data_IF_717603701738
#
_entry.id   IF_717603701738
#
_cell.length_a   1.000
_cell.length_b   1.000
_cell.length_c   1.000
_cell.angle_alpha   90.00
_cell.angle_beta   90.00
_cell.angle_gamma   90.00
#
_symmetry.space_group_name_H-M   'P 1'
#
loop_
_entity.id
_entity.type
_entity.pdbx_description
1 polymer ?
#
# COMPACT_ATOMS: atom_id res chain seq x y z
N UNK A 1 -11.55 5.11 -30.21
CA UNK A 1 -12.22 4.56 -29.93
C UNK A 1 -12.01 3.75 -29.05
N UNK A 2 -12.80 3.93 -27.62
CA UNK A 2 -12.14 2.79 -26.46
C UNK A 2 -12.94 1.40 -26.51
N UNK A 3 -12.41 0.45 -26.21
CA UNK A 3 -13.23 -0.70 -26.42
C UNK A 3 -13.97 -0.94 -25.04
N UNK A 4 -15.64 -1.64 -25.24
CA UNK A 4 -16.30 -1.21 -24.11
C UNK A 4 -16.01 -1.94 -22.86
N UNK A 5 -16.93 -0.86 -21.51
CA UNK A 5 -16.75 -1.94 -20.68
C UNK A 5 -16.84 -3.48 -20.51
N UNK A 6 -16.57 -4.26 -19.62
CA UNK A 6 -16.35 -5.58 -19.73
C UNK A 6 -18.24 -6.32 -19.39
N UNK A 7 -18.37 -6.45 -19.75
CA UNK A 7 -19.97 -6.63 -19.44
C UNK A 7 -20.22 -8.05 -17.97
N UNK A 8 -21.44 -7.46 -17.60
CA UNK A 8 -21.70 -7.49 -16.05
C UNK A 8 -22.70 -8.53 -15.79
N UNK A 9 -22.51 -10.02 -15.68
CA UNK A 9 -23.60 -10.87 -15.34
C UNK A 9 -24.15 -10.06 -13.62
N UNK A 10 -26.17 -9.67 -13.71
CA UNK A 10 -26.00 -9.95 -12.73
C UNK A 10 -26.84 -10.88 -11.35
N UNK A 11 -25.67 -10.48 -10.55
CA UNK A 11 -25.93 -11.55 -9.07
C UNK A 11 -26.91 -11.20 -8.61
N UNK A 12 -27.44 -12.27 -8.43
CA UNK A 12 -28.94 -11.56 -7.08
C UNK A 12 -28.89 -12.66 -6.27
N UNK A 13 -28.46 -11.85 -4.67
CA UNK A 13 -28.48 -12.33 -3.36
C UNK A 13 -27.56 -11.66 -2.51
N UNK A 14 -28.41 -10.94 -1.55
CA UNK A 14 -28.34 -10.50 -0.41
C UNK A 14 -27.05 -9.60 0.11
N UNK A 15 -26.06 -9.09 -1.00
CA UNK A 15 -24.87 -8.50 -1.14
C UNK A 15 -25.06 -6.90 -1.10
N UNK A 16 -24.31 -6.54 -0.73
CA UNK A 16 -23.97 -4.64 -0.35
C UNK A 16 -23.39 -4.77 -1.95
N UNK A 17 -24.56 -4.12 -3.02
CA UNK A 17 -24.18 -3.14 -4.28
C UNK A 17 -23.26 -2.29 -4.12
N UNK A 18 -21.88 -1.81 -4.51
CA UNK A 18 -21.30 -1.06 -4.88
C UNK A 18 -21.17 -0.63 -6.02
N UNK A 19 -21.30 0.64 -5.83
CA UNK A 19 -21.06 1.43 -7.37
C UNK A 19 -20.32 1.13 -8.49
N UNK A 20 -21.10 0.84 -9.81
CA UNK A 20 -19.46 1.35 -10.71
C UNK A 20 -18.69 2.16 -10.73
N UNK A 21 -17.10 2.01 -11.16
CA UNK A 21 -16.25 2.56 -10.71
C UNK A 21 -16.19 3.46 -12.20
N UNK A 22 -16.43 4.96 -12.11
CA UNK A 22 -16.39 5.70 -12.75
C UNK A 22 -14.90 5.81 -13.66
N UNK A 23 -13.63 6.05 -12.66
CA UNK A 23 -12.49 5.99 -12.85
C UNK A 23 -12.28 4.73 -12.68
N UNK A 24 -11.34 3.68 -13.55
CA UNK A 24 -11.25 2.48 -13.13
C UNK A 24 -9.38 2.59 -13.62
N UNK A 25 -8.85 3.81 -13.87
CA UNK A 25 -7.67 4.08 -14.47
C UNK A 25 -6.48 3.35 -13.56
N UNK A 26 -6.02 3.03 -12.00
CA UNK A 26 -5.86 2.76 -11.56
C UNK A 26 -5.99 0.93 -11.54
N UNK A 27 -6.93 0.37 -11.47
CA UNK A 27 -6.99 -0.95 -12.07
C UNK A 27 -6.49 -1.91 -12.79
N UNK A 28 -6.62 -0.59 -14.25
CA UNK A 28 -6.37 -1.47 -15.40
C UNK A 28 -5.16 -1.04 -15.52
N UNK A 29 -4.43 -0.14 -14.97
CA UNK A 29 -2.78 0.15 -14.95
C UNK A 29 -2.12 -1.16 -13.81
N UNK A 30 -2.75 -1.92 -13.05
CA UNK A 30 -2.26 -2.66 -12.01
C UNK A 30 -2.69 -4.12 -12.98
N UNK A 31 -3.58 -3.95 -14.02
CA UNK A 31 -3.91 -5.26 -14.74
C UNK A 31 -2.68 -4.85 -15.90
N UNK A 32 -1.65 -4.18 -16.55
CA UNK A 32 -1.22 -4.02 -17.60
C UNK A 32 -2.10 -3.28 -18.83
N UNK A 33 -3.78 -3.28 -18.42
CA UNK A 33 -3.80 -2.36 -19.43
C UNK A 33 -4.48 -0.86 -19.68
N UNK A 34 -3.88 -0.47 -20.84
CA UNK A 34 -4.13 0.76 -21.01
C UNK A 34 -5.01 1.86 -20.43
N UNK A 35 -4.06 3.01 -20.14
CA UNK A 35 -4.99 4.51 -19.49
C UNK A 35 -4.27 5.75 -20.01
N UNK A 36 -5.47 6.62 -20.18
CA UNK A 36 -5.08 7.81 -20.51
C UNK A 36 -4.49 8.40 -20.05
N UNK A 37 -3.84 8.53 -18.95
CA UNK A 37 -2.81 8.87 -18.29
C UNK A 37 -2.37 7.96 -17.22
N UNK A 38 -0.32 8.21 -16.60
CA UNK A 38 -0.31 7.47 -15.59
C UNK A 38 -1.06 7.60 -14.57
N UNK A 39 -1.79 7.09 -13.68
CA UNK A 39 -2.48 7.14 -12.76
C UNK A 39 -2.28 7.52 -11.63
N UNK A 40 -2.75 7.93 -10.45
CA UNK A 40 -1.42 8.56 -9.22
C UNK A 40 -2.68 8.54 -8.12
N UNK A 41 -1.65 7.83 -6.73
CA UNK A 41 -2.00 7.79 -5.24
C UNK A 41 -0.99 8.18 -4.73
N UNK A 42 -1.08 8.91 -3.35
CA UNK A 42 0.08 8.66 -2.87
C UNK A 42 -0.08 8.28 -1.68
N UNK A 43 1.05 7.53 -0.65
CA UNK A 43 1.63 6.92 0.47
C UNK A 43 1.36 7.50 1.07
N UNK A 44 0.22 7.59 2.56
CA UNK A 44 0.02 8.07 3.76
C UNK A 44 -0.71 9.78 2.97
N UNK A 45 -1.70 9.69 1.64
CA UNK A 45 -2.16 11.23 1.24
C UNK A 45 -3.22 11.14 2.02
N UNK A 46 -4.30 10.39 3.28
CA UNK A 46 -4.57 11.48 4.84
C UNK A 46 -3.50 11.05 5.81
N UNK A 47 -2.95 12.79 5.89
CA UNK A 47 -2.24 12.34 6.99
C UNK A 47 -1.76 14.09 7.08
N UNK A 48 -1.39 14.34 8.21
CA UNK A 48 -1.00 15.61 9.06
C UNK A 48 -0.57 16.89 8.32
N UNK A 49 -0.42 16.41 6.88
CA UNK A 49 0.22 18.07 6.40
C UNK A 49 -1.24 18.19 5.69
N UNK A 50 -2.46 18.22 5.57
CA UNK A 50 -3.56 18.76 5.48
C UNK A 50 -4.11 19.05 6.81
N UNK A 51 -4.96 20.22 6.23
CA UNK A 51 -5.24 21.50 7.70
C UNK A 51 -6.54 20.34 8.35
N UNK A 52 -7.77 19.84 7.45
CA UNK A 52 -8.41 19.41 7.30
C UNK A 52 -8.46 17.86 8.11
N UNK A 53 -7.63 16.92 8.01
CA UNK A 53 -7.09 15.70 8.72
C UNK A 53 -6.83 16.21 10.33
N UNK A 54 -6.54 17.14 10.09
CA UNK A 54 -5.63 17.91 11.51
C UNK A 54 -7.24 18.46 12.28
N UNK A 55 -7.93 18.50 11.84
CA UNK A 55 -8.73 19.25 12.27
C UNK A 55 -9.96 17.71 13.13
N UNK A 56 -10.06 16.78 12.03
CA UNK A 56 -10.72 15.51 12.40
C UNK A 56 -9.69 14.76 13.83
N UNK A 57 -8.45 14.64 13.52
CA UNK A 57 -8.21 14.36 14.20
C UNK A 57 -8.05 14.92 15.60
N UNK A 58 -7.81 15.94 15.42
CA UNK A 58 -8.18 16.99 16.99
C UNK A 58 -9.45 16.69 17.81
N UNK A 59 -10.55 16.03 16.75
CA UNK A 59 -11.87 15.92 17.66
C UNK A 59 -12.34 14.08 17.93
N UNK A 60 -10.74 13.71 16.87
CA UNK A 60 -10.48 12.21 17.40
C UNK A 60 -10.55 11.87 18.78
N UNK A 61 -9.68 12.95 19.62
CA UNK A 61 -8.58 12.55 20.48
C UNK A 61 -7.69 12.32 20.86
N UNK A 62 -7.66 11.02 20.11
CA UNK A 62 -5.99 9.99 19.83
C UNK A 62 -6.22 9.45 17.91
N UNK A 63 -5.56 9.18 17.52
CA UNK A 63 -4.93 8.44 16.66
C UNK A 63 -5.66 7.33 16.42
N UNK A 64 -5.44 6.19 17.61
CA UNK A 64 -6.35 5.32 17.97
C UNK A 64 -8.26 5.54 17.92
N UNK A 65 -8.26 6.81 18.38
CA UNK A 65 -9.64 7.39 18.39
C UNK A 65 -10.24 7.85 17.00
N UNK A 66 -9.51 7.74 16.03
CA UNK A 66 -9.34 8.37 14.92
C UNK A 66 -9.58 7.05 13.93
N UNK A 67 -8.91 6.06 14.27
CA UNK A 67 -8.68 5.00 13.44
C UNK A 67 -9.93 3.64 13.76
N UNK A 68 -10.05 3.55 14.57
CA UNK A 68 -11.02 3.07 14.71
C UNK A 68 -12.35 3.02 15.31
N UNK A 69 -12.77 4.56 14.84
CA UNK A 69 -13.99 5.21 14.66
C UNK A 69 -14.15 5.44 13.00
N UNK A 70 -15.53 4.49 12.67
CA UNK A 70 -15.77 4.55 11.42
C UNK A 70 -16.03 5.37 10.47
N UNK A 71 -16.77 6.38 10.95
CA UNK A 71 -16.80 7.29 10.49
C UNK A 71 -15.64 8.72 9.90
N UNK A 72 -15.03 8.78 10.97
CA UNK A 72 -13.71 9.42 10.90
C UNK A 72 -12.66 8.73 10.18
N UNK A 73 -12.83 7.52 10.14
CA UNK A 73 -11.67 6.95 9.44
C UNK A 73 -11.93 7.01 7.52
N UNK A 74 -13.62 6.88 7.56
CA UNK A 74 -14.02 7.32 6.10
C UNK A 74 -13.92 8.98 5.90
N UNK A 75 -14.31 9.75 6.88
CA UNK A 75 -13.89 10.69 6.38
C UNK A 75 -12.76 11.24 6.51
N UNK A 76 -11.47 11.22 6.92
CA UNK A 76 -10.10 11.42 6.24
C UNK A 76 -9.53 10.87 5.05
N UNK A 77 -10.57 9.23 4.75
CA UNK A 77 -10.15 8.54 3.30
C UNK A 77 -10.41 9.57 2.65
N UNK A 78 -11.32 10.31 2.74
CA UNK A 78 -12.27 11.21 1.48
C UNK A 78 -11.30 12.73 1.75
N UNK A 79 -10.88 12.99 2.55
CA UNK A 79 -10.19 14.33 2.10
C UNK A 79 -9.06 14.44 1.29
N UNK A 80 -8.20 14.15 0.93
CA UNK A 80 -7.40 14.17 0.24
C UNK A 80 -7.71 14.07 -1.59
N UNK A 81 -9.27 13.41 -2.15
CA UNK A 81 -9.66 13.20 -3.10
C UNK A 81 -10.65 14.24 -3.13
N UNK A 82 -11.19 15.03 -1.98
CA UNK A 82 -11.53 16.33 -2.17
C UNK A 82 -11.10 17.34 -2.61
N UNK A 83 -9.71 17.17 -2.49
CA UNK A 83 -8.28 18.45 -3.02
C UNK A 83 -7.83 18.17 -4.16
N UNK A 84 -7.69 16.59 -4.76
CA UNK A 84 -7.00 16.15 -5.21
C UNK A 84 -7.59 15.80 -6.90
N UNK A 85 -7.02 15.69 -7.66
CA UNK A 85 -7.98 14.27 -8.97
C UNK A 85 -6.66 13.25 -8.69
N UNK A 86 -6.59 12.36 -7.39
CA UNK A 86 -6.03 10.99 -6.81
C UNK A 86 -6.89 9.96 -7.75
N UNK A 87 -6.41 9.39 -8.55
CA UNK A 87 -6.97 7.82 -9.37
C UNK A 87 -7.02 6.64 -7.95
N UNK A 88 -6.44 6.70 -7.07
CA UNK A 88 -7.17 5.92 -5.88
C UNK A 88 -7.28 6.58 -4.46
N UNK A 89 -8.03 5.88 -3.76
CA UNK A 89 -8.35 6.19 -2.43
C UNK A 89 -7.50 5.01 -2.16
N UNK A 90 -6.95 4.84 -0.60
CA UNK A 90 -6.45 4.22 0.51
C UNK A 90 -6.84 4.17 1.57
N UNK A 91 -6.91 3.05 1.91
CA UNK A 91 -7.91 2.32 3.24
C UNK A 91 -7.34 3.51 4.59
N UNK A 92 -7.43 4.21 5.49
CA UNK A 92 -7.09 4.95 6.80
C UNK A 92 -7.00 3.93 7.64
N UNK A 93 -5.76 3.30 8.23
CA UNK A 93 -5.79 2.38 9.10
C UNK A 93 -4.29 2.23 9.54
N UNK A 94 -3.68 1.43 10.20
CA UNK A 94 -2.45 1.34 10.76
C UNK A 94 -1.77 0.19 10.22
N UNK A 95 -0.45 -0.49 10.38
CA UNK A 95 -0.10 -1.65 9.58
C UNK A 95 0.01 -2.73 10.79
N UNK A 96 0.04 -2.09 12.03
CA UNK A 96 -0.24 -2.32 13.78
C UNK A 96 -0.97 -2.78 14.10
N UNK A 97 -2.21 -2.44 13.88
CA UNK A 97 -3.35 -3.64 13.85
C UNK A 97 -3.57 -4.73 14.08
N UNK A 98 -2.68 -5.42 13.20
CA UNK A 98 -2.87 -6.68 13.17
C UNK A 98 -2.09 -7.31 14.41
N UNK A 99 -1.07 -6.92 15.01
CA UNK A 99 -0.44 -7.14 16.44
C UNK A 99 -0.73 -6.72 17.48
N UNK A 100 -1.92 -5.72 17.16
CA UNK A 100 -2.64 -5.19 18.48
C UNK A 100 -4.04 -6.04 18.60
N UNK A 101 -4.20 -6.92 17.55
CA UNK A 101 -5.90 -8.09 17.47
C UNK A 101 -4.89 -9.01 17.95
N UNK A 102 -3.81 -8.87 18.39
CA UNK A 102 -2.83 -10.45 18.78
C UNK A 102 -2.50 -10.15 20.03
N UNK A 103 -2.71 -9.13 20.92
CA UNK A 103 -2.65 -8.77 21.77
C UNK A 103 -1.15 -7.74 22.36
N UNK A 104 -1.08 -7.46 21.55
CA UNK A 104 0.25 -6.46 22.06
C UNK A 104 0.06 -5.17 22.74
N UNK A 105 -0.91 -5.01 22.42
CA UNK A 105 -1.11 -3.37 23.21
C UNK A 105 -1.23 -2.41 22.82
N UNK A 106 -0.95 -2.22 21.36
CA UNK A 106 -0.51 -0.65 20.84
C UNK A 106 -1.04 0.13 21.60
N UNK A 107 -0.10 1.32 21.16
CA UNK A 107 -0.36 2.73 21.74
C UNK A 107 0.48 3.82 21.41
N UNK A 108 -0.37 4.79 21.09
CA UNK A 108 0.76 6.04 20.47
C UNK A 108 0.81 7.41 21.08
N UNK A 109 2.05 7.55 21.15
CA UNK A 109 2.61 8.75 22.85
C UNK A 109 2.31 10.16 21.89
N UNK A 110 2.56 10.99 22.08
CA UNK A 110 2.67 12.49 21.01
C UNK A 110 3.75 12.36 21.34
N UNK A 111 4.15 12.66 20.31
CA UNK A 111 5.64 12.61 19.79
C UNK A 111 6.63 11.36 19.17
N UNK A 112 5.94 10.57 20.07
CA UNK A 112 7.05 9.03 20.15
C UNK A 112 5.76 7.87 18.79
N UNK A 113 5.80 7.84 18.19
CA UNK A 113 5.45 6.87 16.91
C UNK A 113 4.58 6.14 18.10
N UNK A 114 4.84 4.75 17.22
CA UNK A 114 4.19 3.50 17.97
C UNK A 114 4.61 2.45 19.06
N UNK A 115 3.92 1.98 19.44
CA UNK A 115 4.19 1.48 21.42
C UNK A 115 3.98 0.46 21.52
N UNK A 116 4.26 -0.80 21.58
CA UNK A 116 3.93 -2.35 21.62
C UNK A 116 3.95 -2.20 23.38
N UNK A 117 2.75 -2.52 24.61
CA UNK A 117 2.65 -3.14 26.11
C UNK A 117 3.61 -3.84 25.92
N UNK A 118 3.55 -5.05 25.32
CA UNK A 118 4.03 -6.53 25.41
C UNK A 118 4.60 -6.85 24.21
N UNK A 119 6.15 -6.66 24.03
CA UNK A 119 6.86 -6.90 22.91
C UNK A 119 7.09 -8.79 22.68
N UNK A 120 7.61 -8.66 21.94
CA UNK A 120 7.31 -10.48 21.84
C UNK A 120 9.31 -10.82 21.70
N UNK A 121 9.64 -11.28 22.98
CA UNK A 121 10.70 -10.97 23.04
C UNK A 121 12.04 -12.75 23.36
N UNK A 122 10.46 -13.61 23.74
CA UNK A 122 11.38 -14.57 24.60
C UNK A 122 10.80 -15.83 23.46
N UNK A 123 11.14 -16.93 24.07
CA UNK A 123 10.53 -18.29 23.48
C UNK A 123 9.09 -18.55 23.57
N UNK A 124 8.62 -18.01 25.23
CA UNK A 124 7.14 -17.72 25.71
C UNK A 124 6.31 -17.38 24.76
N UNK A 125 6.81 -15.74 24.61
CA UNK A 125 5.96 -14.64 23.95
C UNK A 125 5.81 -15.58 22.31
N UNK A 126 6.55 -15.97 21.59
CA UNK A 126 6.28 -16.53 20.29
C UNK A 126 5.57 -17.57 20.09
N UNK A 127 5.55 -18.42 21.59
CA UNK A 127 4.87 -19.84 21.12
C UNK A 127 3.40 -19.35 22.26
N UNK A 128 2.79 -18.35 22.66
CA UNK A 128 2.03 -17.57 22.60
C UNK A 128 1.35 -17.22 21.75
N UNK A 129 1.67 -16.80 20.18
CA UNK A 129 1.33 -15.88 18.85
C UNK A 129 -0.04 -16.89 18.68
N UNK A 130 -0.40 -16.46 17.97
CA UNK A 130 -2.22 -16.75 17.59
C UNK A 130 -2.24 -16.23 16.66
N UNK A 131 -3.08 -16.27 15.23
CA UNK A 131 -3.58 -15.66 14.48
C UNK A 131 -4.89 -15.22 15.26
N UNK A 132 -5.23 -13.66 15.37
CA UNK A 132 -5.81 -13.33 16.15
C UNK A 132 -7.92 -13.24 15.28
N UNK A 133 -8.25 -13.67 16.31
CA UNK A 133 -9.68 -13.61 16.07
C UNK A 133 -9.87 -12.25 15.09
N UNK A 134 -10.78 -12.35 13.76
CA UNK A 134 -10.97 -11.25 12.69
C UNK A 134 -12.03 -10.14 13.44
N UNK A 135 -12.86 -10.64 14.56
CA UNK A 135 -14.24 -9.82 14.94
C UNK A 135 -12.83 -8.62 16.02
N UNK A 136 -12.11 -8.95 16.75
CA UNK A 136 -11.28 -8.23 16.73
C UNK A 136 -10.96 -6.16 15.99
N UNK A 137 -10.67 -6.90 14.81
CA UNK A 137 -10.57 -5.71 13.58
C UNK A 137 -11.89 -5.30 12.63
N UNK A 138 -12.68 -5.40 13.28
CA UNK A 138 -14.48 -5.33 12.29
C UNK A 138 -14.22 -3.95 12.21
N UNK A 139 -14.23 -2.90 12.54
CA UNK A 139 -14.04 -1.77 12.59
C UNK A 139 -13.42 -1.30 11.49
N UNK A 140 -12.09 -2.14 10.93
CA UNK A 140 -11.07 -2.00 9.91
C UNK A 140 -12.21 -2.15 8.48
N UNK A 141 -12.81 -3.10 8.99
CA UNK A 141 -13.88 -4.33 7.96
C UNK A 141 -14.87 -2.75 7.65
N UNK A 142 -15.60 -2.50 8.68
CA UNK A 142 -16.44 -1.55 8.76
C UNK A 142 -16.31 -0.75 8.21
N UNK A 143 -15.12 0.03 8.51
CA UNK A 143 -14.47 1.41 7.26
C UNK A 143 -14.43 0.81 5.95
N UNK A 144 -13.86 0.06 5.48
CA UNK A 144 -13.77 -0.48 4.05
C UNK A 144 -14.86 -0.13 3.67
N UNK A 145 -16.13 -1.06 3.95
CA UNK A 145 -17.50 -1.01 3.47
C UNK A 145 -17.98 0.78 3.04
N UNK A 146 -17.71 1.29 4.52
CA UNK A 146 -18.31 2.51 4.39
C UNK A 146 -17.88 3.37 3.44
N UNK A 147 -16.58 3.18 3.57
CA UNK A 147 -16.08 4.07 2.67
C UNK A 147 -16.22 4.09 1.05
N UNK A 148 -16.20 2.83 0.81
CA UNK A 148 -16.56 1.99 -0.74
C UNK A 148 -17.62 2.49 -1.14
N UNK A 149 -18.74 2.47 -0.32
CA UNK A 149 -20.74 3.62 -0.29
C UNK A 149 -19.97 4.94 -0.62
N UNK A 150 -19.17 5.64 0.63
CA UNK A 150 -19.33 7.04 0.18
C UNK A 150 -18.16 7.79 -0.91
N UNK A 151 -17.29 6.93 -1.51
CA UNK A 151 -16.47 6.92 -2.74
C UNK A 151 -17.48 7.27 -3.63
N UNK A 152 -19.18 6.25 -3.49
CA UNK A 152 -19.91 5.77 -5.12
C UNK A 152 -19.52 5.99 -6.59
N UNK A 153 -18.07 4.76 -6.05
CA UNK A 153 -17.83 4.72 -7.54
C UNK A 153 -16.74 5.59 -8.16
N UNK A 154 -16.54 6.70 -7.63
CA UNK A 154 -15.50 7.66 -7.99
C UNK A 154 -13.91 7.12 -8.44
N UNK A 155 -13.31 6.72 -7.35
CA UNK A 155 -11.94 5.88 -7.52
C UNK A 155 -12.08 4.74 -7.04
N UNK A 156 -11.43 3.74 -7.16
CA UNK A 156 -11.26 2.20 -6.44
C UNK A 156 -10.16 2.70 -4.62
N UNK A 157 -10.77 1.51 -4.05
CA UNK A 157 -10.95 1.93 -2.35
C UNK A 157 -8.83 0.87 -2.45
N UNK A 158 -7.97 0.96 -2.12
CA UNK A 158 -7.17 -0.04 -1.51
C UNK A 158 -6.98 -0.12 -0.24
N UNK A 159 -7.16 -1.60 -0.06
CA UNK A 159 -6.86 -2.25 1.29
C UNK A 159 -5.47 -2.27 1.65
N UNK A 160 -4.93 -2.71 2.43
CA UNK A 160 -3.43 -3.09 3.25
C UNK A 160 -2.96 -3.57 4.05
N UNK A 161 -1.82 -3.64 4.45
CA UNK A 161 -1.22 -4.60 5.26
C UNK A 161 0.25 -3.99 5.51
N UNK A 162 1.07 -4.26 6.96
CA UNK A 162 2.26 -4.21 7.67
C UNK A 162 2.41 -5.84 6.26
N UNK A 163 4.30 -5.80 5.79
CA UNK A 163 4.54 -7.37 5.71
C UNK A 163 4.83 -8.32 6.71
N UNK A 164 4.77 -9.43 6.94
CA UNK A 164 5.24 -10.33 8.19
C UNK A 164 6.68 -9.71 8.75
N UNK A 165 7.52 -9.55 8.00
CA UNK A 165 9.13 -8.73 8.84
C UNK A 165 8.85 -7.32 8.82
N UNK A 166 7.99 -6.69 8.43
CA UNK A 166 7.85 -5.49 9.20
C UNK A 166 6.92 -5.00 9.98
N UNK A 167 5.97 -6.29 10.13
CA UNK A 167 4.71 -6.35 11.49
C UNK A 167 6.19 -7.13 12.79
N UNK A 168 6.51 -8.50 12.52
CA UNK A 168 7.85 -8.65 13.38
C UNK A 168 8.91 -7.58 13.86
N UNK A 169 9.25 -7.10 13.03
CA UNK A 169 10.45 -6.02 13.34
C UNK A 169 9.93 -4.53 14.71
N UNK A 170 8.42 -4.52 14.42
CA UNK A 170 7.52 -3.82 15.56
C UNK A 170 7.42 -4.77 16.48
N UNK A 171 6.69 -6.00 16.62
CA UNK A 171 6.77 -6.77 17.45
C UNK A 171 7.80 -7.29 18.60
N UNK A 172 8.87 -7.57 18.12
CA UNK A 172 10.13 -7.43 18.72
C UNK A 172 11.16 -6.48 19.10
N UNK A 173 11.31 -5.39 18.52
CA UNK A 173 11.43 -4.39 19.24
C UNK A 173 10.74 -3.09 19.92
N UNK A 174 9.27 -3.49 20.16
CA UNK A 174 7.95 -2.83 20.80
C UNK A 174 7.74 -1.44 20.24
N UNK A 175 8.75 -0.53 19.47
CA UNK A 175 8.50 0.51 18.73
C UNK A 175 8.97 0.78 17.47
N UNK A 176 9.46 1.83 16.71
CA UNK A 176 10.28 2.17 15.84
C UNK A 176 11.58 1.68 16.47
N UNK A 177 12.44 1.69 15.13
CA UNK A 177 13.69 1.30 15.84
C UNK A 177 15.04 1.39 14.61
N UNK A 178 16.23 2.40 14.55
CA UNK A 178 16.70 2.65 13.95
C UNK A 178 17.98 1.64 13.47
N UNK A 179 18.58 0.85 14.39
CA UNK A 179 19.42 0.00 14.41
C UNK A 179 18.47 -1.65 14.13
N UNK A 180 17.67 -2.00 14.75
CA UNK A 180 17.28 -3.02 14.11
C UNK A 180 17.70 -4.01 15.54
N UNK A 181 18.74 -4.20 15.99
CA UNK A 181 19.17 -4.51 16.96
C UNK A 181 18.76 -6.28 17.32
N UNK A 182 17.32 -6.15 18.25
CA UNK A 182 16.81 -6.93 19.15
C UNK A 182 16.14 -8.03 17.98
N UNK A 183 15.51 -7.80 17.04
CA UNK A 183 14.84 -8.65 15.68
C UNK A 183 15.82 -8.97 15.22
N UNK A 184 17.19 -8.59 14.67
CA UNK A 184 18.23 -9.10 14.14
C UNK A 184 18.61 -9.81 14.97
N UNK A 185 19.14 -9.83 16.11
CA UNK A 185 19.61 -10.65 17.58
C UNK A 185 18.67 -11.78 17.26
N UNK A 186 17.51 -11.73 17.31
CA UNK A 186 16.26 -13.32 17.35
C UNK A 186 16.46 -13.64 16.15
N UNK A 187 16.36 -12.99 15.08
CA UNK A 187 16.95 -13.46 13.70
C UNK A 187 17.77 -14.63 13.55
N UNK A 188 18.92 -14.46 13.76
CA UNK A 188 20.54 -14.34 13.93
C UNK A 188 20.88 -15.61 15.19
N UNK A 189 20.27 -15.40 16.37
CA UNK A 189 20.14 -16.53 17.49
C UNK A 189 19.35 -17.58 17.11
N UNK A 190 18.28 -17.09 17.37
CA UNK A 190 17.17 -18.06 17.34
C UNK A 190 16.01 -18.24 15.86
N UNK A 191 16.38 -18.53 14.78
CA UNK A 191 15.90 -18.51 13.47
C UNK A 191 14.53 -19.47 13.81
N UNK A 192 14.35 -20.40 14.02
CA UNK A 192 13.34 -21.15 14.51
C UNK A 192 12.16 -20.17 15.07
N UNK A 193 12.61 -19.65 15.98
CA UNK A 193 11.18 -18.71 16.61
C UNK A 193 11.13 -17.54 15.76
N UNK A 194 11.56 -16.87 14.96
CA UNK A 194 11.88 -15.93 13.95
C UNK A 194 10.78 -16.99 12.85
N UNK A 195 10.89 -17.84 12.16
CA UNK A 195 10.40 -18.82 11.09
C UNK A 195 8.94 -18.58 12.05
N UNK A 196 8.43 -19.33 12.98
CA UNK A 196 7.45 -19.54 13.62
C UNK A 196 6.53 -17.86 14.06
N UNK A 197 6.75 -16.92 14.23
CA UNK A 197 6.59 -15.45 14.29
C UNK A 197 6.28 -14.92 12.87
N UNK A 198 6.91 -15.39 11.75
CA UNK A 198 6.90 -14.82 10.66
C UNK A 198 5.50 -15.77 9.92
N UNK A 199 5.24 -16.77 10.09
CA UNK A 199 4.56 -17.99 9.85
C UNK A 199 2.97 -17.26 10.50
N UNK A 200 3.16 -17.00 11.83
CA UNK A 200 1.94 -16.92 12.16
C UNK A 200 1.23 -15.63 12.05
N UNK A 201 2.34 -14.37 11.49
CA UNK A 201 2.11 -13.04 10.97
C UNK A 201 1.89 -12.95 9.38
N UNK A 202 2.18 -14.06 8.73
CA UNK A 202 1.56 -14.29 7.22
C UNK A 202 0.10 -14.75 7.15
N UNK A 203 -0.25 -15.70 8.26
CA UNK A 203 -1.48 -16.37 8.41
C UNK A 203 -2.65 -15.45 8.38
N UNK A 204 -1.79 -14.62 9.83
CA UNK A 204 -2.50 -13.11 9.82
C UNK A 204 -3.17 -12.00 8.92
N UNK A 205 -2.26 -11.55 8.18
CA UNK A 205 -1.80 -10.61 7.42
C UNK A 205 -3.13 -11.32 6.00
N UNK A 206 -2.80 -12.63 5.81
CA UNK A 206 -3.48 -13.10 4.39
C UNK A 206 -5.22 -13.58 5.23
N UNK A 207 -5.57 -13.58 6.41
CA UNK A 207 -6.73 -13.38 7.11
C UNK A 207 -7.18 -11.93 6.96
N UNK A 208 -6.86 -10.98 7.12
CA UNK A 208 -7.05 -9.50 7.31
C UNK A 208 -6.96 -8.71 6.00
N UNK A 209 -6.42 -9.18 5.37
CA UNK A 209 -6.43 -8.60 3.46
C UNK A 209 -7.64 -9.38 3.15
N UNK A 210 -7.84 -10.38 3.12
CA UNK A 210 -8.86 -11.05 2.44
C UNK A 210 -10.08 -10.86 3.15
N UNK A 211 -10.58 -10.33 4.46
CA UNK A 211 -11.48 -9.82 5.32
C UNK A 211 -11.64 -8.06 4.56
N UNK A 212 -10.54 -7.38 4.49
CA UNK A 212 -10.98 -6.37 3.61
C UNK A 212 -11.09 -6.74 1.78
N UNK A 213 -11.02 -7.59 1.47
CA UNK A 213 -11.68 -7.79 0.47
C UNK A 213 -12.76 -7.93 -0.04
N UNK A 214 -13.50 -8.90 0.60
CA UNK A 214 -15.12 -9.23 1.64
C UNK A 214 -15.71 -8.21 2.22
N UNK A 215 -15.00 -7.26 2.38
CA UNK A 215 -15.74 -5.75 2.77
C UNK A 215 -15.67 -4.70 1.93
N UNK A 216 -14.72 -5.22 0.71
CA UNK A 216 -14.70 -4.40 -0.49
C UNK A 216 -13.94 -3.68 -1.17
N UNK A 217 -12.69 -4.15 0.04
CA UNK A 217 -11.22 -3.25 -1.11
C UNK A 217 -11.33 -4.22 -2.40
N UNK A 218 -10.77 -3.05 -3.55
CA UNK A 218 -10.63 -3.06 -4.73
C UNK A 218 -9.64 -3.79 -5.71
N UNK A 219 -8.33 -3.44 -4.34
CA UNK A 219 -6.72 -4.30 -4.76
C UNK A 219 -6.35 -3.96 -3.71
N UNK A 220 -5.39 -5.09 -3.30
CA UNK A 220 -4.69 -5.08 -1.82
C UNK A 220 -2.50 -4.64 -1.81
N UNK A 221 -2.61 -3.70 -0.61
CA UNK A 221 -0.81 -3.23 -0.65
C UNK A 221 -0.34 -4.05 0.45
N UNK A 222 0.45 -4.80 0.13
CA UNK A 222 1.76 -5.25 1.20
C UNK A 222 2.76 -4.46 1.72
N UNK A 223 3.20 -3.45 2.75
CA UNK A 223 4.24 -2.58 2.81
C UNK A 223 5.04 -2.93 3.77
N UNK A 224 6.24 -4.00 2.90
CA UNK A 224 7.66 -4.13 3.68
C UNK A 224 8.38 -2.93 3.81
N UNK A 225 7.90 -1.94 4.67
CA UNK A 225 8.60 -1.36 5.35
C UNK A 225 10.39 -1.05 5.75
N UNK A 226 10.10 -2.58 6.09
CA UNK A 226 11.92 -2.79 6.86
C UNK A 226 12.16 -3.76 6.40
N UNK A 227 12.20 -4.62 5.11
CA UNK A 227 12.99 -5.68 3.89
C UNK A 227 14.15 -5.15 3.69
N UNK A 228 14.56 -3.58 3.25
CA UNK A 228 16.03 -3.32 3.25
C UNK A 228 16.88 -3.14 4.45
N UNK A 229 16.29 -3.73 5.34
CA UNK A 229 17.45 -3.93 6.35
C UNK A 229 17.84 -4.69 6.48
N UNK A 230 17.49 -5.82 6.36
CA UNK A 230 17.97 -7.24 5.77
C UNK A 230 18.91 -7.48 5.13
N UNK A 231 19.81 -8.43 5.44
CA UNK A 231 21.25 -8.91 4.38
C UNK A 231 20.64 -9.80 3.60
N UNK A 232 21.08 -9.80 2.25
CA UNK A 232 21.48 -10.48 1.46
C UNK A 232 21.66 -11.94 2.19
N UNK A 233 20.00 -13.01 1.20
CA UNK A 233 20.06 -14.34 1.43
C UNK A 233 18.83 -14.10 2.99
N UNK A 234 18.84 -13.23 3.71
CA UNK A 234 18.17 -13.16 4.99
C UNK A 234 16.58 -12.45 4.60
N UNK A 235 16.86 -11.46 3.38
CA UNK A 235 16.00 -11.01 2.93
C UNK A 235 15.08 -11.98 2.10
N UNK A 236 15.54 -12.95 1.36
CA UNK A 236 15.07 -13.79 1.21
C UNK A 236 14.13 -14.75 1.77
N UNK A 237 14.75 -14.95 2.88
CA UNK A 237 14.42 -16.41 3.80
C UNK A 237 12.99 -15.64 4.90
N UNK A 238 13.56 -14.00 5.21
CA UNK A 238 12.49 -13.86 6.87
C UNK A 238 11.80 -12.86 6.04
N UNK A 239 11.47 -12.15 4.84
CA UNK A 239 10.96 -11.57 4.61
C UNK A 239 10.06 -11.73 3.01
N UNK A 240 11.13 -12.22 2.12
CA UNK A 240 10.57 -12.38 0.50
C UNK A 240 9.42 -13.87 0.94
N UNK A 241 9.87 -15.09 1.34
CA UNK A 241 9.42 -16.04 1.16
C UNK A 241 7.88 -15.94 2.14
N UNK A 242 7.66 -15.30 3.00
CA UNK A 242 6.86 -15.12 3.92
C UNK A 242 5.77 -14.25 2.84
N UNK A 243 6.24 -13.03 2.04
CA UNK A 243 5.42 -12.58 1.65
C UNK A 243 4.90 -13.16 0.45
N UNK A 244 5.60 -14.02 0.25
CA UNK A 244 5.01 -14.97 -1.19
C UNK A 244 4.11 -15.70 -0.46
N UNK A 245 4.30 -16.35 0.86
CA UNK A 245 3.14 -17.21 1.93
C UNK A 245 1.70 -16.01 1.81
N UNK A 246 1.83 -14.94 2.25
CA UNK A 246 0.51 -14.40 2.15
C UNK A 246 0.48 -13.90 0.89
N UNK A 247 0.83 -13.60 -0.51
CA UNK A 247 0.27 -13.83 -1.83
C UNK A 247 -0.76 -15.47 -1.82
N UNK A 248 -0.22 -16.26 -1.55
CA UNK A 248 -0.41 -17.47 -1.90
C UNK A 248 -2.26 -17.90 -1.58
N UNK A 249 -2.24 -17.11 -0.18
CA UNK A 249 -3.43 -17.04 0.08
C UNK A 249 -4.42 -16.27 0.15
N UNK A 250 -4.05 -15.02 -0.66
CA UNK A 250 -5.00 -13.94 -0.90
C UNK A 250 -5.92 -14.36 -2.06
N UNK A 251 -7.15 -13.94 -1.77
CA UNK A 251 -7.96 -14.10 -3.02
C UNK A 251 -7.75 -12.83 -4.10
N UNK A 252 -7.91 -13.57 -5.49
CA UNK A 252 -7.50 -13.16 -6.73
C UNK A 252 -8.52 -12.41 -7.54
N UNK A 253 -10.00 -12.66 -7.09
CA UNK A 253 -10.85 -12.03 -7.56
C UNK A 253 -12.51 -12.20 -6.27
N UNK A 254 -13.11 -11.39 -6.26
CA UNK A 254 -14.59 -11.20 -5.75
C UNK A 254 -15.47 -10.24 -6.48
N UNK A 255 -16.86 -11.68 -6.32
CA UNK A 255 -17.38 -11.21 -7.34
C UNK A 255 -17.49 -11.25 -8.79
N UNK A 256 -16.56 -11.93 -9.54
CA UNK A 256 -16.12 -11.82 -10.43
C UNK A 256 -15.21 -10.65 -10.82
N UNK A 257 -14.71 -10.09 -9.58
CA UNK A 257 -13.97 -8.69 -10.47
C UNK A 257 -12.51 -9.07 -9.57
N UNK A 258 -11.58 -8.72 -10.77
CA UNK A 258 -9.94 -9.27 -10.11
C UNK A 258 -9.48 -8.25 -9.38
N UNK A 259 -8.74 -8.86 -8.40
CA UNK A 259 -8.21 -8.07 -7.16
C UNK A 259 -6.65 -8.02 -7.19
N UNK A 260 -6.30 -6.89 -7.84
CA UNK A 260 -4.43 -6.68 -7.55
C UNK A 260 -3.93 -6.67 -6.54
N UNK A 261 -2.79 -7.52 -6.29
CA UNK A 261 -2.06 -7.60 -5.64
C UNK A 261 -0.52 -6.87 -5.21
N UNK A 262 -0.40 -5.70 -4.48
CA UNK A 262 0.59 -4.76 -4.44
C UNK A 262 1.59 -5.56 -3.69
N UNK A 263 3.06 -5.57 -3.83
CA UNK A 263 3.97 -5.33 -3.46
C UNK A 263 5.20 -4.35 -2.84
N UNK A 264 5.53 -3.75 -1.58
CA UNK A 264 6.02 -2.56 -1.44
C UNK A 264 7.47 -3.25 -0.46
N UNK A 265 8.49 -3.00 -1.27
CA UNK A 265 10.01 -3.15 -0.47
C UNK A 265 10.60 -2.08 -0.58
N UNK A 266 10.42 -1.06 0.62
CA UNK A 266 11.78 -0.21 0.81
C UNK A 266 12.93 -0.82 0.96
N UNK A 267 13.84 0.13 0.24
CA UNK A 267 15.25 -0.81 0.19
C UNK A 267 15.37 -1.94 -1.10
N UNK A 268 14.61 -2.55 -1.46
CA UNK A 268 14.22 -3.51 -2.25
C UNK A 268 14.58 -4.06 -3.68
N UNK A 269 15.11 -2.48 -3.79
CA UNK A 269 15.89 -2.30 -5.09
C UNK A 269 17.23 -3.42 -5.52
N UNK A 270 17.81 -3.67 -4.62
CA UNK A 270 19.16 -4.91 -4.60
C UNK A 270 18.49 -6.20 -5.22
N UNK A 271 17.05 -6.76 -4.75
CA UNK A 271 16.18 -8.00 -5.27
C UNK A 271 15.50 -7.88 -5.70
N UNK A 272 15.20 -6.87 -6.73
CA UNK A 272 14.00 -6.79 -7.60
C UNK A 272 14.06 -7.79 -8.79
N UNK A 273 14.66 -8.76 -8.88
CA UNK A 273 14.09 -9.94 -9.81
C UNK A 273 13.49 -10.94 -9.00
N UNK A 274 14.00 -11.59 -7.66
CA UNK A 274 13.53 -12.54 -7.03
C UNK A 274 11.91 -11.17 -6.74
N UNK A 275 12.12 -10.35 -6.47
CA UNK A 275 10.25 -9.57 -5.98
C UNK A 275 9.52 -9.59 -7.28
N UNK A 276 10.15 -9.81 -8.72
CA UNK A 276 9.58 -9.85 -9.84
C UNK A 276 8.85 -11.60 -9.97
N UNK A 277 9.33 -12.16 -9.26
CA UNK A 277 8.91 -13.90 -9.39
C UNK A 277 7.91 -13.87 -8.24
N UNK A 278 7.52 -13.08 -7.31
CA UNK A 278 6.25 -12.78 -6.99
C UNK A 278 5.38 -13.03 -7.17
N UNK A 279 4.69 -13.63 -7.22
CA UNK A 279 2.89 -14.07 -7.28
C UNK A 279 1.80 -12.55 -7.10
N UNK A 280 2.38 -11.41 -7.51
CA UNK A 280 1.14 -10.45 -7.70
C UNK A 280 1.63 -9.55 -8.87
N UNK A 281 0.47 -8.63 -9.18
CA UNK A 281 0.39 -7.77 -10.25
C UNK A 281 1.56 -6.60 -10.29
N UNK A 282 1.64 -6.04 -8.81
CA UNK A 282 2.42 -4.76 -8.53
C UNK A 282 3.17 -4.85 -8.28
N UNK A 283 4.77 -4.43 -8.72
CA UNK A 283 5.81 -4.49 -7.54
C UNK A 283 5.98 -2.62 -7.23
N UNK A 284 5.94 -1.82 -6.37
CA UNK A 284 6.48 -0.73 -5.43
C UNK A 284 7.49 -0.65 -5.11
N UNK A 285 8.16 0.51 -5.72
CA UNK A 285 9.32 0.87 -6.00
C UNK A 285 9.65 2.40 -4.82
N UNK A 286 10.64 2.18 -3.86
CA UNK A 286 11.20 3.44 -3.29
C UNK A 286 11.76 4.39 -3.93
N UNK A 287 12.38 5.90 -3.64
CA UNK A 287 13.00 6.22 -4.54
C UNK A 287 14.61 6.36 -5.33
N UNK A 288 14.68 5.30 -4.68
CA UNK A 288 16.46 4.61 -4.62
C UNK A 288 16.45 4.21 -5.87
N UNK A 289 15.59 3.76 -6.69
CA UNK A 289 15.32 1.95 -7.70
C UNK A 289 15.25 3.84 -8.80
N UNK A 290 16.08 3.49 -10.19
CA UNK A 290 15.76 3.92 -11.16
C UNK A 290 14.78 3.03 -12.17
N UNK A 291 13.51 3.87 -12.61
CA UNK A 291 12.20 3.00 -12.90
C UNK A 291 12.30 2.47 -14.59
N UNK A 292 13.37 2.74 -15.37
CA UNK A 292 13.44 2.55 -16.83
C UNK A 292 14.44 1.31 -16.16
N UNK A 293 15.33 1.05 -15.30
CA UNK A 293 16.47 0.21 -15.35
C UNK A 293 15.56 -1.07 -14.46
N UNK A 294 14.48 -0.79 -13.57
CA UNK A 294 13.50 -1.65 -12.83
C UNK A 294 12.48 -2.38 -14.16
N UNK A 295 12.34 -1.87 -15.22
CA UNK A 295 11.15 -1.53 -15.94
C UNK A 295 11.59 -2.88 -16.92
N UNK A 296 13.05 -2.96 -17.48
CA UNK A 296 14.42 -3.56 -18.07
C UNK A 296 14.33 -4.67 -17.00
N UNK A 297 14.48 -4.83 -15.99
CA UNK A 297 14.60 -5.96 -15.27
C UNK A 297 13.36 -7.31 -14.57
N UNK A 298 12.09 -6.32 -14.38
CA UNK A 298 10.95 -6.94 -14.27
C UNK A 298 10.57 -7.56 -15.60
N UNK A 299 10.73 -6.88 -16.68
CA UNK A 299 10.12 -7.19 -17.90
C UNK A 299 8.57 -6.48 -17.92
N UNK A 300 7.43 -7.36 -18.89
CA UNK A 300 6.31 -7.16 -18.86
C UNK A 300 5.01 -7.37 -18.30
N UNK A 301 5.56 -8.41 -17.19
CA UNK A 301 4.64 -9.46 -16.07
C UNK A 301 4.42 -8.16 -14.95
N UNK A 302 4.58 -7.18 -14.65
CA UNK A 302 4.46 -6.79 -13.67
C UNK A 302 4.43 -4.81 -14.37
N UNK A 303 3.14 -4.13 -13.59
CA UNK A 303 3.29 -3.11 -13.42
C UNK A 303 4.26 -2.64 -12.36
N UNK A 304 5.04 -1.13 -12.64
CA UNK A 304 6.07 -0.82 -11.42
C UNK A 304 4.70 0.24 -11.00
N UNK A 305 4.95 0.32 -9.61
CA UNK A 305 4.59 1.65 -8.75
C UNK A 305 5.51 2.45 -8.44
N UNK A 306 5.56 3.86 -8.03
CA UNK A 306 6.53 4.50 -7.57
C UNK A 306 6.85 5.81 -8.59
N UNK A 307 7.92 6.41 -8.54
CA UNK A 307 9.19 6.49 -6.58
C UNK A 307 9.54 7.80 -6.92
N UNK A 308 8.45 8.55 -6.79
CA UNK A 308 9.34 10.14 -6.23
C UNK A 308 9.66 10.45 -4.55
N UNK A 309 10.90 10.92 -4.66
CA UNK A 309 11.39 11.20 -2.93
C UNK A 309 10.11 12.05 -2.85
N UNK A 310 9.85 11.56 -2.14
CA UNK A 310 8.89 12.35 -0.86
C UNK A 310 9.17 13.84 -0.41
N UNK A 311 10.56 13.60 -0.23
CA UNK A 311 11.11 15.06 0.12
C UNK A 311 11.09 16.35 -0.85
N UNK A 312 10.83 15.65 -2.54
CA UNK A 312 10.50 16.92 -3.84
C UNK A 312 9.70 17.70 -2.95
N UNK A 313 8.45 17.37 -2.36
CA UNK A 313 7.30 17.93 -2.39
C UNK A 313 7.82 19.56 -1.53
N UNK A 314 8.82 19.34 -0.43
CA UNK A 314 9.53 20.94 -0.15
C UNK A 314 10.25 21.72 -0.86
N UNK A 315 10.58 21.58 -2.35
CA UNK A 315 10.98 22.43 -3.36
C UNK A 315 9.88 23.17 -3.46
N UNK A 316 10.36 24.10 -4.55
CA UNK A 316 9.52 25.14 -6.02
C UNK A 316 8.57 24.50 -6.39
N UNK A 317 7.44 25.08 -6.95
CA UNK A 317 6.54 24.46 -7.65
C UNK A 317 7.27 23.87 -8.91
N UNK A 318 8.27 24.52 -9.82
CA UNK A 318 8.99 24.30 -11.15
C UNK A 318 9.75 22.75 -10.84
N UNK A 319 10.70 22.98 -9.83
CA UNK A 319 11.12 21.52 -9.67
C UNK A 319 10.35 20.54 -8.64
N UNK A 320 9.40 20.32 -8.32
CA UNK A 320 8.16 19.50 -8.49
C UNK A 320 7.67 18.91 -9.31
N UNK A 321 7.30 19.83 -10.64
CA UNK A 321 7.28 19.56 -11.95
C UNK A 321 8.14 18.95 -12.78
N UNK A 322 9.69 19.52 -12.62
CA UNK A 322 10.50 18.95 -13.43
C UNK A 322 11.21 17.42 -12.88
N UNK A 323 11.31 17.02 -11.79
CA UNK A 323 11.33 15.44 -10.76
C UNK A 323 9.97 14.45 -11.41
N UNK A 324 9.07 15.09 -11.10
CA UNK A 324 7.58 14.32 -11.47
C UNK A 324 8.09 14.04 -13.06
N UNK A 325 8.33 14.61 -14.28
CA UNK A 325 8.71 14.53 -15.24
C UNK A 325 9.76 13.33 -15.82
N UNK A 326 11.06 14.01 -15.08
CA UNK A 326 11.96 12.81 -14.66
C UNK A 326 11.77 11.69 -14.55
N UNK A 327 10.91 11.46 -13.36
CA UNK A 327 10.40 10.01 -13.17
C UNK A 327 9.53 9.41 -14.14
N UNK A 328 8.85 9.73 -15.05
CA UNK A 328 7.89 9.02 -15.92
C UNK A 328 9.00 9.34 -17.21
N UNK A 329 9.80 10.35 -17.54
CA UNK A 329 10.46 10.04 -18.39
C UNK A 329 11.19 8.49 -18.60
N UNK A 330 11.97 8.55 -17.38
CA UNK A 330 12.69 7.02 -16.91
C UNK A 330 12.02 5.99 -17.42
N UNK A 331 10.37 5.85 -16.79
CA UNK A 331 9.79 5.01 -17.03
C UNK A 331 9.52 4.44 -18.21
N UNK A 332 9.59 6.02 -19.13
CA UNK A 332 9.25 6.05 -20.92
C UNK A 332 7.83 5.97 -20.83
N UNK A 333 7.34 5.23 -22.25
CA UNK A 333 5.83 5.26 -22.55
C UNK A 333 5.25 4.03 -21.89
N UNK A 334 4.16 3.62 -21.08
CA UNK A 334 3.76 2.46 -20.89
C UNK A 334 3.38 1.47 -22.33
N UNK A 335 3.97 0.06 -22.04
CA UNK A 335 3.49 -1.06 -23.02
C UNK A 335 2.51 -1.88 -22.75
N UNK A 336 0.79 -1.41 -23.06
CA UNK A 336 -0.61 -1.75 -22.66
C UNK A 336 -0.30 -3.29 -23.35
N UNK A 337 -0.99 -4.65 -22.85
CA UNK A 337 -1.35 -5.57 -23.25
C UNK A 337 -2.17 -6.82 -22.02
N UNK A 338 -3.14 -7.29 -22.59
CA UNK A 338 -3.76 -8.12 -21.74
C UNK A 338 -2.75 -9.30 -20.95
N UNK A 339 -2.33 -8.62 -19.75
CA UNK A 339 -2.16 -10.09 -18.66
C UNK A 339 0.04 -9.76 -19.19
N UNK A 340 0.17 -9.00 -19.71
CA UNK A 340 1.66 -8.53 -20.35
C UNK A 340 2.19 -7.02 -20.38
N UNK A 341 1.11 -6.37 -20.06
CA UNK A 341 1.49 -4.68 -20.15
C UNK A 341 2.52 -4.41 -19.22
N UNK A 342 3.61 -3.91 -19.89
CA UNK A 342 4.45 -2.39 -18.53
C UNK A 342 4.30 -1.39 -18.45
N UNK A 343 3.58 -1.45 -17.53
CA UNK A 343 2.53 -0.19 -17.04
C UNK A 343 3.01 0.54 -15.64
N UNK A 344 2.77 2.02 -15.48
CA UNK A 344 2.96 2.76 -14.48
C UNK A 344 2.08 3.52 -13.88
N UNK A 345 2.10 3.18 -12.22
CA UNK A 345 1.35 3.75 -11.20
C UNK A 345 2.26 4.85 -10.69
N UNK A 346 2.37 6.47 -10.80
CA UNK A 346 3.06 6.71 -10.52
C UNK A 346 2.57 7.04 -8.19
N UNK A 347 3.44 6.89 -7.53
CA UNK A 347 3.44 7.44 -6.19
C UNK A 347 4.72 7.84 -5.63
N UNK A 348 4.51 8.54 -4.63
CA UNK A 348 6.13 8.76 -3.88
C UNK A 348 6.76 7.23 -3.29
N UNK A 349 7.80 7.43 -3.02
CA UNK A 349 8.66 6.31 -2.66
C UNK A 349 8.70 5.87 -1.38
N UNK A 350 7.97 6.79 -0.77
CA UNK A 350 7.21 6.41 0.37
C UNK A 350 6.34 7.40 0.97
N UNK A 351 5.73 6.98 2.10
CA UNK A 351 5.14 8.08 2.73
C UNK A 351 5.35 9.61 2.47
N UNK A 352 4.03 10.72 2.35
CA UNK A 352 4.41 12.08 2.24
C UNK A 352 4.47 12.36 3.93
N UNK A 353 4.93 13.23 3.91
CA UNK A 353 5.72 14.08 5.36
C UNK A 353 4.67 14.84 5.46
N UNK A 354 4.37 15.58 6.97
CA UNK A 354 3.46 16.32 7.68
C UNK A 354 4.22 17.31 7.35
N UNK A 355 5.21 17.38 7.19
CA UNK A 355 5.28 18.99 6.63
C UNK A 355 4.92 19.72 5.38
N UNK A 356 4.59 18.55 4.13
CA UNK A 356 4.40 18.99 2.93
C UNK A 356 3.40 20.37 3.00
N UNK A 357 3.49 21.26 2.04
CA UNK A 357 2.77 22.35 1.92
C UNK A 357 1.49 21.41 1.32
N UNK A 358 0.27 21.92 1.20
CA UNK A 358 -1.09 20.53 0.54
C UNK A 358 -0.67 20.68 -0.98
N UNK A 359 -0.96 22.82 -1.14
CA UNK A 359 -0.83 23.21 -2.91
C UNK A 359 0.35 22.70 -3.66
N UNK A 360 1.43 22.24 -2.87
CA UNK A 360 2.68 21.52 -3.57
C UNK A 360 2.26 19.80 -4.16
N UNK A 361 1.04 19.06 -3.37
CA UNK A 361 0.77 17.74 -4.37
C UNK A 361 -0.27 18.63 -5.23
N UNK A 362 -1.17 19.36 -5.10
CA UNK A 362 -1.61 19.66 -6.29
C UNK A 362 -1.23 19.82 -7.73
N UNK A 363 -0.18 20.70 -7.53
CA UNK A 363 1.02 20.90 -8.62
C UNK A 363 2.09 19.62 -8.88
N UNK A 364 2.19 18.31 -8.23
CA UNK A 364 2.44 17.22 -8.52
C UNK A 364 1.79 16.29 -9.62
N UNK A 365 0.20 16.16 -8.37
CA UNK A 365 -0.73 15.36 -9.66
C UNK A 365 -1.30 16.29 -10.77
N UNK A 366 -0.99 17.47 -11.18
CA UNK A 366 -1.54 18.13 -12.45
C UNK A 366 -0.29 17.70 -13.56
N UNK A 367 0.89 17.87 -12.60
CA UNK A 367 2.11 17.46 -13.49
C UNK A 367 2.18 15.84 -14.22
N UNK A 368 2.12 15.03 -13.06
CA UNK A 368 2.19 13.96 -13.69
C UNK A 368 0.72 13.56 -14.63
N UNK A 369 -0.41 13.66 -14.67
CA UNK A 369 -1.69 13.76 -15.17
C UNK A 369 -0.90 14.75 -16.64
N UNK A 370 -0.72 15.66 -16.92
CA UNK A 370 -0.32 16.50 -18.06
C UNK A 370 0.75 15.89 -18.65
N UNK A 371 1.60 15.17 -18.02
CA UNK A 371 2.98 15.27 -19.05
C UNK A 371 2.85 13.54 -19.58
N UNK A 372 2.07 12.80 -18.19
CA UNK A 372 2.02 11.38 -18.75
C UNK A 372 1.03 11.38 -20.24
N UNK A 373 0.48 12.10 -20.52
CA UNK A 373 -0.57 12.33 -21.74
C UNK A 373 -0.02 12.54 -22.77
N UNK A 374 0.64 13.75 -22.41
CA UNK A 374 1.52 13.87 -23.87
C UNK A 374 2.85 12.69 -24.31
N UNK A 375 3.02 12.12 -23.21
CA UNK A 375 4.12 10.62 -23.03
C UNK A 375 3.17 10.20 -24.16
N UNK A 376 1.95 10.05 -24.18
CA UNK A 376 0.88 8.93 -24.96
C UNK A 376 0.57 9.46 -26.38
N UNK A 377 0.65 11.13 -26.16
CA UNK A 377 0.11 10.79 -27.37
C UNK A 377 0.84 11.75 -28.38
N UNK A 378 2.23 11.44 -28.21
CA UNK A 378 3.30 11.32 -29.28
C UNK A 378 3.43 9.80 -29.76
N UNK A 379 2.58 8.73 -29.77
CA UNK A 379 2.49 7.26 -29.87
C UNK A 379 1.20 6.95 -30.65
N UNK A 380 0.52 8.03 -31.05
CA UNK A 380 -0.80 7.71 -31.48
C UNK A 380 -0.42 7.41 -33.06
N UNK A 381 -0.18 6.63 -33.77
CA UNK A 381 -0.18 6.95 -35.20
C UNK A 381 -0.03 7.68 -36.02
#
# INVERSE_FOLDING_TARGET
MYPPALPRKPCDNGRMRFQPLQNDSFLRACQGLATPHTPIWLMRQAGRYLPEYRDTRARAGSFMGLATNVDYATQVTLQPLERYKLDAAILFSDILTVPDAMGLGLSFALGEGPRFATPVRDEAAVHALRVPDMEKLRYVFDAVSSIRKALNGRVPLIGFSGSPWTLACYMVEGAGSDDYRLVKTMLYSRPDLMHRMLEINADSVAAYLNAQIDAGAQAVMIFDSWGGVLADGAFQQFSLAYTARVLRQLKRDHDGVNIPRIVFTKGGGLWLQEMAALDCEVLGMDWTVNLGRARELVGASKALQGNLDPNILFAPPAQIDAEARKVLDSFGTPHAGPGRGSTHIFNLGHGISQHTPPEHVSVLVDAVHAHSRRLRAHQAP
#
